data_IF_853610447613
#
_entry.id   IF_853610447613
#
_cell.length_a   1.000
_cell.length_b   1.000
_cell.length_c   1.000
_cell.angle_alpha   90.00
_cell.angle_beta   90.00
_cell.angle_gamma   90.00
#
_symmetry.space_group_name_H-M   'P 1'
#
loop_
_entity.id
_entity.type
_entity.pdbx_description
1 polymer ?
#
# COMPACT_ATOMS: atom_id res chain seq x y z
N UNK A 1 6.95 6.83 -3.80
CA UNK A 1 6.09 7.23 -2.62
C UNK A 1 5.98 5.99 -2.18
N UNK A 2 6.13 5.33 -1.34
CA UNK A 2 5.62 3.90 -0.79
C UNK A 2 4.91 3.91 0.98
N UNK A 3 3.72 3.09 1.17
CA UNK A 3 2.69 3.09 2.01
C UNK A 3 1.76 1.84 1.77
N UNK A 4 2.16 1.48 2.94
CA UNK A 4 1.02 -0.15 3.18
C UNK A 4 -0.43 0.61 3.80
N UNK A 5 -1.46 -0.11 3.43
CA UNK A 5 -3.04 0.26 3.47
C UNK A 5 -4.03 -0.70 3.13
N UNK A 6 -4.86 -0.91 3.66
CA UNK A 6 -6.12 -1.27 3.76
C UNK A 6 -7.00 -0.64 3.16
N UNK A 7 -7.14 0.22 3.14
CA UNK A 7 -8.03 1.62 3.28
C UNK A 7 -8.71 2.38 2.37
N UNK A 8 -9.44 3.55 2.88
CA UNK A 8 -9.98 5.05 1.83
C UNK A 8 -7.85 5.90 1.69
N UNK A 9 -7.25 5.35 2.98
CA UNK A 9 -5.97 5.99 2.79
C UNK A 9 -5.15 5.70 1.60
N UNK A 10 -5.27 4.69 1.24
CA UNK A 10 -4.46 4.10 0.11
C UNK A 10 -5.03 5.07 -1.05
N UNK A 11 -6.68 4.41 -1.84
CA UNK A 11 -7.03 5.23 -2.52
C UNK A 11 -6.93 6.77 -2.59
N UNK A 12 -7.00 7.94 -1.68
CA UNK A 12 -6.91 9.08 -1.70
C UNK A 12 -5.57 9.32 -1.97
N UNK A 13 -4.40 8.94 -1.40
CA UNK A 13 -3.07 8.87 -1.46
C UNK A 13 -2.79 8.39 -2.72
N UNK A 14 -2.95 7.48 -3.81
CA UNK A 14 -3.26 7.19 -4.96
C UNK A 14 -3.72 8.26 -6.62
N UNK A 15 -5.05 9.07 -5.56
CA UNK A 15 -5.64 9.93 -6.35
C UNK A 15 -4.61 10.93 -6.15
N UNK A 16 -4.59 11.88 -4.92
CA UNK A 16 -3.83 12.92 -4.93
C UNK A 16 -2.28 13.26 -5.70
N UNK A 17 -1.27 11.63 -5.76
CA UNK A 17 0.01 11.15 -6.05
C UNK A 17 -0.30 11.37 -8.04
N UNK A 18 -1.31 10.91 -8.31
CA UNK A 18 -1.78 11.14 -9.73
C UNK A 18 -1.83 12.32 -10.30
N UNK A 19 -2.56 12.92 -9.64
CA UNK A 19 -3.03 14.65 -9.89
C UNK A 19 -1.59 15.43 -9.71
N UNK A 20 -0.81 14.92 -8.76
CA UNK A 20 0.60 15.61 -8.75
C UNK A 20 1.53 15.20 -9.66
N UNK A 21 1.42 14.09 -9.89
CA UNK A 21 2.87 13.68 -11.05
C UNK A 21 3.91 12.86 -9.96
N UNK A 22 3.39 12.42 -8.94
CA UNK A 22 4.12 11.88 -7.97
C UNK A 22 4.12 9.94 -7.99
N UNK A 23 5.25 9.37 -8.49
CA UNK A 23 5.24 7.88 -8.48
C UNK A 23 4.88 7.78 -7.00
N UNK A 24 4.05 6.37 -6.98
CA UNK A 24 3.22 5.63 -5.65
C UNK A 24 3.11 4.20 -5.83
N UNK A 25 3.61 4.10 -5.17
CA UNK A 25 3.41 2.17 -4.76
C UNK A 25 2.64 1.67 -3.35
N UNK A 26 2.05 1.05 -3.32
CA UNK A 26 0.60 0.93 -2.69
C UNK A 26 1.54 -0.44 -2.08
N UNK A 27 1.06 -1.32 -0.84
CA UNK A 27 1.04 -1.92 -0.43
C UNK A 27 -0.01 -2.55 0.07
N UNK A 28 -0.98 -3.65 -0.34
CA UNK A 28 -1.86 -3.93 0.13
C UNK A 28 -2.52 -5.41 0.60
N UNK A 29 -3.37 -5.81 0.70
CA UNK A 29 -3.57 -7.08 0.79
C UNK A 29 -5.06 -7.33 0.23
N UNK A 30 -5.24 -8.86 -0.49
CA UNK A 30 -6.58 -9.50 -0.54
C UNK A 30 -7.43 -9.44 0.27
N UNK A 31 -7.06 -9.63 1.57
CA UNK A 31 -8.01 -9.38 2.78
C UNK A 31 -8.82 -7.97 2.67
N UNK A 32 -8.93 -7.03 1.99
CA UNK A 32 -9.29 -5.80 1.71
C UNK A 32 -10.46 -6.11 0.63
N UNK A 33 -11.46 -4.45 0.68
CA UNK A 33 -12.14 -4.70 -0.45
C UNK A 33 -11.90 -4.59 -1.37
N UNK A 34 -12.03 -5.01 -2.64
CA UNK A 34 -11.58 -5.28 -4.40
C UNK A 34 -11.82 -4.11 -4.75
N UNK A 35 -12.97 -3.37 -4.71
CA UNK A 35 -13.04 -1.95 -4.85
C UNK A 35 -11.86 -1.17 -4.85
N UNK A 36 -10.92 -1.25 -3.50
CA UNK A 36 -10.49 -0.34 -3.23
C UNK A 36 -8.95 -0.63 -3.68
N UNK A 37 -8.76 -1.81 -3.64
CA UNK A 37 -7.42 -2.00 -4.77
C UNK A 37 -8.15 -1.56 -5.97
N UNK A 38 -9.08 -2.05 -7.12
CA UNK A 38 -9.26 -1.65 -7.85
C UNK A 38 -8.96 -0.02 -7.89
N UNK A 39 -9.25 0.72 -6.94
CA UNK A 39 -9.43 2.41 -6.81
C UNK A 39 -8.10 3.38 -7.31
N UNK A 40 -7.09 1.81 -6.14
CA UNK A 40 -5.74 2.21 -6.40
C UNK A 40 -4.99 2.41 -7.78
N UNK A 41 -4.87 1.05 -8.15
CA UNK A 41 -4.62 0.78 -9.61
C UNK A 41 -4.95 1.64 -10.85
N UNK A 42 -6.20 2.03 -10.09
CA UNK A 42 -7.00 3.04 -11.53
C UNK A 42 -6.70 4.45 -11.35
N UNK A 43 -6.20 5.02 -10.25
CA UNK A 43 -5.33 6.23 -10.32
C UNK A 43 -3.79 6.01 -10.40
N UNK A 44 -3.71 4.73 -11.16
CA UNK A 44 -1.91 4.77 -11.52
C UNK A 44 -0.99 4.16 -10.29
N UNK A 45 -1.72 3.71 -8.97
CA UNK A 45 -0.82 3.29 -8.01
C UNK A 45 -0.13 1.96 -8.42
N UNK A 46 1.39 2.13 -8.11
CA UNK A 46 1.93 0.56 -8.51
C UNK A 46 1.43 -0.24 -7.12
N UNK A 47 0.22 -1.20 -7.79
CA UNK A 47 -0.26 -1.61 -6.43
C UNK A 47 0.36 -3.45 -6.33
N UNK A 48 0.96 -3.53 -4.89
CA UNK A 48 1.70 -5.02 -4.16
C UNK A 48 0.78 -5.07 -3.62
N UNK A 49 0.20 -6.88 -3.92
CA UNK A 49 -1.13 -7.16 -3.04
C UNK A 49 -0.52 -8.48 -2.12
N UNK A 50 -0.22 -8.41 -0.54
CA UNK A 50 0.36 -9.28 0.22
C UNK A 50 -1.19 -10.44 0.64
N UNK A 51 -0.56 -11.76 0.09
CA UNK A 51 -1.86 -12.78 0.27
C UNK A 51 -2.29 -12.54 2.29
N UNK A 52 -3.33 -12.95 2.08
CA UNK A 52 -3.97 -13.38 3.83
C UNK A 52 -4.12 -14.58 3.46
N UNK A 53 -4.61 -14.89 5.09
CA UNK A 53 -4.85 -16.23 5.31
C UNK A 53 -6.24 -16.23 5.28
N UNK A 54 -6.65 -16.81 3.92
CA UNK A 54 -8.11 -16.73 3.81
C UNK A 54 -9.03 -16.00 3.92
N UNK A 55 -8.89 -14.55 3.55
CA UNK A 55 -9.41 -13.43 3.72
C UNK A 55 -9.10 -12.83 4.39
N UNK A 56 -8.79 -13.35 5.70
CA UNK A 56 -8.87 -12.78 7.17
C UNK A 56 -7.44 -11.76 7.34
N UNK A 57 -8.19 -10.41 8.06
CA UNK A 57 -7.46 -9.73 8.65
C UNK A 57 -6.62 -9.92 9.88
N UNK A 58 -5.82 -10.00 10.09
CA UNK A 58 -4.63 -10.45 11.36
C UNK A 58 -3.53 -9.86 11.61
N UNK A 59 -2.72 -9.57 13.03
CA UNK A 59 -1.79 -8.93 13.03
C UNK A 59 -0.51 -9.46 12.07
N UNK A 60 -0.27 -10.87 11.71
CA UNK A 60 0.83 -10.82 11.31
C UNK A 60 0.44 -10.72 9.62
N UNK A 61 -0.55 -10.51 9.31
CA UNK A 61 -0.32 -9.91 7.78
C UNK A 61 -0.38 -8.51 7.95
N UNK A 62 -0.43 -7.37 9.17
CA UNK A 62 0.05 -6.24 9.15
C UNK A 62 1.53 -6.32 9.25
N UNK A 63 2.65 -7.43 9.69
CA UNK A 63 4.07 -7.70 9.84
C UNK A 63 4.42 -7.58 8.42
N UNK A 64 3.78 -9.06 7.36
CA UNK A 64 4.05 -9.34 6.10
C UNK A 64 4.09 -7.78 5.45
N UNK A 65 3.09 -7.17 5.33
CA UNK A 65 2.96 -5.69 4.61
C UNK A 65 4.02 -5.14 4.87
N UNK A 66 4.38 -4.78 6.13
CA UNK A 66 5.44 -3.53 6.24
C UNK A 66 6.82 -3.85 6.31
N UNK A 67 6.92 -5.99 5.82
CA UNK A 67 8.25 -6.39 5.56
C UNK A 67 8.32 -5.91 4.22
N UNK A 68 7.09 -6.02 3.67
CA UNK A 68 6.87 -6.19 1.94
C UNK A 68 7.60 -4.27 1.70
N UNK A 69 7.35 -3.65 2.11
CA UNK A 69 7.36 -2.13 2.15
C UNK A 69 8.93 -2.04 2.44
N UNK A 70 9.63 -2.52 3.76
CA UNK A 70 11.15 -2.67 3.88
C UNK A 70 11.80 -2.76 2.90
N UNK A 71 11.39 -4.28 2.19
CA UNK A 71 11.63 -4.78 0.69
C UNK A 71 11.70 -3.83 -0.51
N UNK A 72 10.93 -2.95 -0.50
CA UNK A 72 10.73 -2.10 -1.68
C UNK A 72 11.56 -0.77 -1.67
N UNK A 73 11.85 -0.45 -0.11
CA UNK A 73 12.89 0.94 -0.05
C UNK A 73 14.10 0.30 0.06
N UNK A 74 14.47 -0.85 0.09
CA UNK A 74 15.74 -1.51 -0.47
C UNK A 74 16.09 -1.47 -0.96
N UNK A 75 15.49 -2.19 -2.13
CA UNK A 75 15.74 -1.49 -3.58
C UNK A 75 16.01 -0.57 -4.37
N UNK A 76 14.78 0.74 -3.97
CA UNK A 76 15.41 1.83 -4.36
C UNK A 76 15.21 2.62 -3.78
N UNK A 77 16.56 2.94 -3.01
CA UNK A 77 16.72 4.32 -2.10
C UNK A 77 16.19 5.57 -2.00
N UNK A 78 15.94 5.83 -3.94
CA UNK A 78 15.49 7.44 -4.00
C UNK A 78 13.51 7.46 -3.41
N UNK A 79 13.29 6.17 -2.57
CA UNK A 79 11.23 6.45 -2.38
C UNK A 79 11.37 7.19 -0.86
N UNK A 80 10.71 8.20 -1.51
CA UNK A 80 9.67 8.49 -0.17
C UNK A 80 9.24 8.07 1.10
N UNK A 81 9.57 6.86 1.82
CA UNK A 81 8.49 6.03 2.60
C UNK A 81 7.49 7.06 3.44
N UNK A 82 6.31 7.10 3.19
CA UNK A 82 5.21 7.82 3.97
C UNK A 82 4.40 6.60 4.60
N UNK A 83 5.47 6.99 5.82
CA UNK A 83 4.59 5.38 7.43
C UNK A 83 3.41 6.74 7.30
N UNK A 84 2.35 5.97 7.37
CA UNK A 84 1.51 6.12 7.86
C UNK A 84 1.68 6.44 9.35
N UNK A 85 1.28 7.12 10.23
CA UNK A 85 1.82 6.84 11.33
C UNK A 85 1.45 5.43 12.43
N UNK A 86 2.74 5.86 13.53
CA UNK A 86 3.05 5.03 14.26
C UNK A 86 1.56 4.86 15.36
N UNK A 87 0.48 3.97 14.95
CA UNK A 87 -0.51 3.74 16.08
C UNK A 87 -0.49 2.06 15.37
N UNK A 88 0.71 1.42 15.91
CA UNK A 88 0.40 0.20 16.71
C UNK A 88 2.23 0.17 17.78
#
# INVERSE_FOLDING_TARGET
MVEFTGGSTGSSLAFICAVKGYPMTLVSSDAFSPEKLRTMQAFGADLVVVPSDGGRITPDLFVRMRHEVDRIIAADTGLKYLAGDLYL
#
